data_IF_800241475651
#
_entry.id   IF_800241475651
#
_cell.length_a   1.000
_cell.length_b   1.000
_cell.length_c   1.000
_cell.angle_alpha   90.00
_cell.angle_beta   90.00
_cell.angle_gamma   90.00
#
_symmetry.space_group_name_H-M   'P 1'
#
loop_
_entity.id
_entity.type
_entity.pdbx_description
1 polymer ?
#
# COMPACT_ATOMS: atom_id res chain seq x y z
N UNK A 1 26.52 -13.24 -32.09
CA UNK A 1 26.50 -12.25 -30.74
C UNK A 1 25.42 -11.23 -31.09
N UNK A 2 24.62 -11.64 -30.00
CA UNK A 2 23.37 -10.46 -30.32
C UNK A 2 22.43 -10.26 -28.76
N UNK A 3 23.27 -9.37 -27.41
CA UNK A 3 23.39 -9.13 -26.46
C UNK A 3 22.44 -8.14 -26.15
N UNK A 4 21.76 -7.43 -27.45
CA UNK A 4 21.17 -6.70 -27.01
C UNK A 4 19.93 -6.17 -26.57
N UNK A 5 19.50 -7.44 -26.49
CA UNK A 5 17.77 -7.12 -26.38
C UNK A 5 17.70 -7.10 -24.89
N UNK A 6 18.45 -7.59 -24.53
CA UNK A 6 18.20 -8.49 -22.57
C UNK A 6 18.41 -6.91 -21.75
N UNK A 7 18.59 -5.78 -22.29
CA UNK A 7 19.03 -4.41 -21.47
C UNK A 7 17.57 -3.59 -21.14
N UNK A 8 17.00 -3.85 -22.31
CA UNK A 8 15.95 -2.81 -21.99
C UNK A 8 14.74 -2.93 -21.48
N UNK A 9 14.18 -4.18 -20.83
CA UNK A 9 13.18 -4.84 -20.61
C UNK A 9 13.47 -4.50 -18.49
N UNK A 10 15.32 -4.97 -18.48
CA UNK A 10 15.14 -4.94 -16.76
C UNK A 10 15.12 -3.19 -16.34
N UNK A 11 15.48 -2.27 -16.85
CA UNK A 11 15.41 -0.79 -16.96
C UNK A 11 13.99 -0.35 -16.62
N UNK A 12 13.18 -0.86 -17.48
CA UNK A 12 11.84 -0.37 -17.46
C UNK A 12 11.21 -0.97 -16.21
N UNK A 13 11.71 -2.39 -15.98
CA UNK A 13 10.92 -3.09 -14.60
C UNK A 13 11.69 -2.81 -13.81
N UNK A 14 13.17 -2.08 -13.40
CA UNK A 14 13.76 -1.26 -11.98
C UNK A 14 12.78 0.15 -11.86
N UNK A 15 12.48 1.02 -12.92
CA UNK A 15 11.98 2.14 -12.85
C UNK A 15 10.64 2.38 -12.29
N UNK A 16 9.82 0.72 -12.61
CA UNK A 16 8.56 0.70 -12.08
C UNK A 16 8.90 0.22 -10.69
N UNK A 17 9.92 -0.58 -10.35
CA UNK A 17 9.89 -1.40 -8.73
C UNK A 17 10.47 0.32 -8.06
N UNK A 18 10.89 0.85 -8.02
CA UNK A 18 11.28 2.51 -7.80
C UNK A 18 10.32 3.01 -7.31
N UNK A 19 9.34 3.72 -8.82
CA UNK A 19 7.75 4.00 -8.23
C UNK A 19 6.88 3.45 -7.54
N UNK A 20 6.84 1.82 -7.77
CA UNK A 20 6.20 1.08 -6.47
C UNK A 20 6.69 0.98 -5.30
N UNK A 21 7.56 1.33 -5.05
CA UNK A 21 8.58 0.99 -4.08
C UNK A 21 8.17 2.21 -2.80
N UNK A 22 7.96 3.07 -3.80
CA UNK A 22 8.17 4.72 -2.90
C UNK A 22 6.47 5.27 -2.65
N UNK A 23 6.00 5.06 -4.35
CA UNK A 23 4.30 5.78 -4.29
C UNK A 23 3.27 4.48 -3.50
N UNK A 24 3.58 3.41 -3.34
CA UNK A 24 2.98 2.46 -2.27
C UNK A 24 2.88 3.01 -0.71
N UNK A 25 3.78 3.26 -0.24
CA UNK A 25 3.94 3.63 0.86
C UNK A 25 2.93 5.23 0.81
N UNK A 26 3.47 6.28 -0.03
CA UNK A 26 3.07 7.54 -0.66
C UNK A 26 1.09 7.44 -0.45
N UNK A 27 0.69 6.47 -1.66
CA UNK A 27 -0.72 5.80 -1.87
C UNK A 27 -1.21 5.59 -0.08
N UNK A 28 -0.41 4.65 0.00
CA UNK A 28 -1.37 4.09 1.69
C UNK A 28 -1.60 4.72 2.64
N UNK A 29 -0.29 5.93 2.81
CA UNK A 29 -0.74 7.49 3.59
C UNK A 29 -1.72 8.07 3.19
N UNK A 30 -2.00 8.38 2.00
CA UNK A 30 -3.05 9.17 1.81
C UNK A 30 -4.34 8.43 1.92
N UNK A 31 -4.19 6.84 1.44
CA UNK A 31 -5.56 6.15 1.55
C UNK A 31 -6.37 6.20 2.84
N UNK A 32 -5.11 6.11 4.10
CA UNK A 32 -5.44 5.41 5.18
C UNK A 32 -5.99 7.40 6.01
N UNK A 33 -5.56 8.65 5.26
CA UNK A 33 -6.48 9.67 5.92
C UNK A 33 -7.95 9.59 5.02
N UNK A 34 -7.38 9.44 4.33
CA UNK A 34 -9.07 9.30 3.41
C UNK A 34 -10.26 8.39 4.48
N UNK A 35 -9.81 7.25 4.54
CA UNK A 35 -10.77 6.78 5.37
C UNK A 35 -11.11 6.86 6.80
N UNK A 36 -10.17 7.87 7.63
CA UNK A 36 -10.34 8.10 8.83
C UNK A 36 -11.34 9.48 8.68
N UNK A 37 -10.86 10.15 7.30
CA UNK A 37 -11.57 11.54 6.86
C UNK A 37 -12.93 10.89 6.80
N UNK A 38 -13.10 9.68 5.94
CA UNK A 38 -14.78 9.32 5.81
C UNK A 38 -15.53 9.05 6.49
N UNK A 39 -14.46 8.16 7.85
CA UNK A 39 -15.04 7.50 8.83
C UNK A 39 -15.77 8.51 9.40
N UNK A 40 -15.13 9.19 10.47
CA UNK A 40 -15.35 10.76 10.75
C UNK A 40 -16.42 11.30 10.10
N UNK A 41 -16.53 11.49 8.88
CA UNK A 41 -17.29 12.35 7.87
C UNK A 41 -18.57 11.34 8.40
N UNK A 42 -18.82 10.31 8.03
CA UNK A 42 -20.07 9.58 8.36
C UNK A 42 -20.24 8.81 9.80
N UNK A 43 -19.61 9.44 10.66
CA UNK A 43 -19.86 8.47 11.90
C UNK A 43 -21.21 9.76 12.45
N UNK A 44 -21.73 10.76 12.21
CA UNK A 44 -23.08 10.81 12.03
C UNK A 44 -24.48 9.88 11.20
N UNK A 45 -24.18 9.49 10.19
CA UNK A 45 -25.20 8.44 9.40
C UNK A 45 -25.00 7.48 9.28
N UNK A 46 -23.40 6.80 10.20
CA UNK A 46 -23.36 5.36 10.12
C UNK A 46 -24.40 4.20 10.88
N UNK A 47 -25.09 4.49 11.76
CA UNK A 47 -25.96 4.31 12.41
C UNK A 47 -25.49 3.19 13.01
N UNK A 48 -24.33 2.81 13.11
CA UNK A 48 -23.51 1.93 13.97
C UNK A 48 -23.11 2.63 15.40
N UNK A 49 -23.31 1.37 16.58
CA UNK A 49 -23.02 2.18 18.28
C UNK A 49 -21.76 2.51 17.73
N UNK A 50 -21.59 3.67 18.84
CA UNK A 50 -20.17 4.15 19.28
C UNK A 50 -18.92 3.24 19.31
N UNK A 51 -19.16 2.59 19.55
CA UNK A 51 -18.34 1.61 20.21
C UNK A 51 -17.94 0.65 19.08
N UNK A 52 -18.82 0.14 18.34
CA UNK A 52 -18.21 -0.39 17.08
C UNK A 52 -17.61 0.55 15.77
N UNK A 53 -17.91 1.42 16.22
CA UNK A 53 -17.35 2.21 14.59
C UNK A 53 -15.82 2.48 15.72
N UNK A 54 -15.68 3.59 17.01
CA UNK A 54 -14.11 3.14 17.13
C UNK A 54 -13.23 1.95 17.23
N UNK A 55 -14.10 0.46 17.08
CA UNK A 55 -13.06 -0.36 17.36
C UNK A 55 -12.79 -0.85 15.44
N UNK A 56 -13.75 -0.48 14.49
CA UNK A 56 -13.58 -0.54 13.21
C UNK A 56 -12.54 0.58 12.62
N UNK A 57 -12.43 1.37 13.50
CA UNK A 57 -11.91 2.70 12.61
C UNK A 57 -10.39 2.10 13.34
N UNK A 58 -9.98 1.56 14.33
CA UNK A 58 -8.85 1.18 14.81
C UNK A 58 -8.49 -0.31 14.15
N UNK A 59 -9.56 -0.81 13.64
CA UNK A 59 -9.41 -2.30 13.15
C UNK A 59 -8.90 -1.84 11.60
N UNK A 60 -9.55 -0.48 11.01
CA UNK A 60 -9.19 -0.26 9.40
C UNK A 60 -7.72 -0.22 9.58
N UNK A 61 -7.24 0.68 10.22
CA UNK A 61 -6.10 1.47 10.61
C UNK A 61 -4.80 0.18 11.02
N UNK A 62 -5.20 -0.97 11.88
CA UNK A 62 -4.10 -1.74 12.12
C UNK A 62 -4.34 -3.14 10.76
N UNK A 63 -5.19 -3.24 10.24
CA UNK A 63 -5.20 -3.81 9.03
C UNK A 63 -4.87 -3.85 7.72
N UNK A 64 -4.64 -2.08 7.82
CA UNK A 64 -4.32 -1.21 6.78
C UNK A 64 -2.30 -1.02 6.79
N UNK A 65 -1.79 -0.76 8.23
CA UNK A 65 -0.63 -0.85 8.53
C UNK A 65 -0.26 -2.67 7.87
N UNK A 66 -0.49 -3.83 8.40
CA UNK A 66 -0.36 -5.12 8.25
C UNK A 66 0.01 -5.45 6.84
N UNK A 67 -1.41 -4.92 5.74
CA UNK A 67 -1.14 -5.16 4.35
C UNK A 67 -0.19 -4.43 3.85
N UNK A 68 0.17 -3.02 4.36
CA UNK A 68 1.36 -2.12 3.23
C UNK A 68 2.35 -2.87 4.37
N UNK A 69 2.61 -3.28 4.87
CA UNK A 69 3.76 -4.48 5.49
C UNK A 69 3.93 -5.62 4.65
N UNK A 70 2.98 -6.07 4.76
CA UNK A 70 3.03 -7.50 4.18
C UNK A 70 3.61 -7.21 2.30
N UNK A 71 2.70 -6.39 1.91
CA UNK A 71 3.01 -5.92 0.46
C UNK A 71 4.56 -5.49 0.45
N UNK A 72 4.72 -4.70 1.69
CA UNK A 72 6.53 -4.16 1.07
C UNK A 72 7.63 -5.35 1.59
N UNK A 73 7.09 -6.54 2.30
CA UNK A 73 8.39 -7.41 2.65
C UNK A 73 7.47 -8.26 0.84
N UNK A 74 6.90 -8.58 0.60
CA UNK A 74 6.83 -9.42 -0.64
C UNK A 74 7.52 -8.50 -2.20
N UNK A 75 6.99 -7.48 -1.88
CA UNK A 75 7.48 -6.81 -2.40
C UNK A 75 9.78 -6.47 -3.02
N UNK A 76 9.78 -6.39 -2.10
CA UNK A 76 11.47 -6.48 -1.46
C UNK A 76 11.98 -8.11 -1.41
N UNK A 77 10.95 -9.09 -1.25
CA UNK A 77 11.45 -10.34 -1.47
C UNK A 77 11.32 -10.62 -2.94
N UNK A 78 10.48 -9.96 -3.92
CA UNK A 78 11.26 -10.27 -5.08
C UNK A 78 12.30 -9.52 -5.78
N UNK A 79 12.65 -8.35 -5.03
CA UNK A 79 13.54 -7.84 -5.91
C UNK A 79 15.01 -8.44 -4.87
N UNK A 80 14.94 -9.06 -4.23
CA UNK A 80 16.02 -9.72 -3.56
C UNK A 80 16.03 -11.13 -4.45
N UNK A 81 15.09 -11.66 -4.83
CA UNK A 81 15.05 -13.41 -5.53
C UNK A 81 15.45 -12.69 -7.36
N UNK A 82 15.30 -11.60 -7.49
CA UNK A 82 15.84 -11.29 -8.77
C UNK A 82 17.13 -10.74 -9.42
N UNK A 83 17.99 -9.98 -7.84
CA UNK A 83 19.64 -9.99 -7.65
C UNK A 83 20.14 -10.82 -7.28
#
# INVERSE_FOLDING_TARGET
MNTEEKKKAPIVLSIISIILAFGFPVFSIIFGIFGLALANSHQKESGLDYKTEKILSILGIVLGIVISALICIVLISQLSRIN
#
